data_IF_479002361397
#
_entry.id   IF_479002361397
#
_cell.length_a   1.000
_cell.length_b   1.000
_cell.length_c   1.000
_cell.angle_alpha   90.00
_cell.angle_beta   90.00
_cell.angle_gamma   90.00
#
_symmetry.space_group_name_H-M   'P 1'
#
loop_
_entity.id
_entity.type
_entity.pdbx_description
1 polymer ?
#
# COMPACT_ATOMS: atom_id res chain seq x y z
N UNK A 1 2.82 -45.69 38.51
CA UNK A 1 2.67 -46.54 37.32
C UNK A 1 1.25 -46.05 37.14
N UNK A 2 1.45 -44.81 35.77
CA UNK A 2 2.26 -44.03 35.47
C UNK A 2 1.38 -43.03 35.40
N UNK A 3 2.39 -41.70 35.41
CA UNK A 3 2.10 -40.33 35.04
C UNK A 3 2.96 -40.99 33.33
N UNK A 4 1.97 -41.25 32.51
CA UNK A 4 2.51 -40.87 31.32
C UNK A 4 2.71 -39.50 31.09
N UNK A 5 3.75 -39.24 30.53
CA UNK A 5 3.96 -37.76 29.99
C UNK A 5 3.28 -37.49 29.10
N UNK A 6 1.73 -37.74 28.19
CA UNK A 6 1.69 -37.56 26.75
C UNK A 6 1.58 -36.18 26.77
N UNK A 7 2.83 -36.05 26.08
CA UNK A 7 2.99 -34.92 25.89
C UNK A 7 2.61 -34.52 24.55
N UNK A 8 1.06 -34.48 24.40
CA UNK A 8 0.47 -33.67 23.23
C UNK A 8 1.13 -32.71 22.80
N UNK A 9 1.57 -32.09 21.22
CA UNK A 9 2.17 -31.03 20.92
C UNK A 9 1.31 -29.51 21.84
N UNK A 10 0.29 -29.99 22.27
CA UNK A 10 -0.86 -28.61 22.65
C UNK A 10 -0.82 -28.63 23.64
N UNK A 11 -0.16 -29.46 24.62
CA UNK A 11 -0.61 -29.38 26.43
C UNK A 11 0.75 -29.53 27.19
N UNK A 12 0.38 -28.35 28.68
CA UNK A 12 1.76 -28.82 29.56
C UNK A 12 0.99 -28.92 31.08
N UNK A 13 0.25 -30.08 31.38
CA UNK A 13 -0.38 -30.34 32.98
C UNK A 13 0.68 -30.45 33.79
N UNK A 14 -0.05 -30.02 34.38
CA UNK A 14 0.58 -29.57 36.44
C UNK A 14 0.02 -30.32 37.01
N UNK A 15 0.59 -30.74 38.46
CA UNK A 15 -0.49 -32.07 39.31
C UNK A 15 -0.93 -30.67 40.20
N UNK A 16 -2.04 -30.58 40.63
CA UNK A 16 -3.18 -29.99 41.47
C UNK A 16 -2.82 -30.48 43.26
N UNK A 17 -2.81 -29.64 44.09
CA UNK A 17 -1.99 -30.08 45.40
C UNK A 17 -4.11 -30.16 45.94
N UNK A 18 -4.06 -31.64 46.39
CA UNK A 18 -4.99 -32.03 47.73
C UNK A 18 -5.53 -33.22 47.18
N UNK A 19 -6.05 -33.49 45.89
CA UNK A 19 -7.17 -35.08 45.46
C UNK A 19 -6.45 -35.43 43.95
N UNK A 20 -6.54 -36.80 43.85
CA UNK A 20 -5.74 -37.23 42.30
C UNK A 20 -6.34 -36.62 41.39
N UNK A 21 -5.63 -35.43 40.70
CA UNK A 21 -6.22 -34.78 39.30
C UNK A 21 -4.72 -34.13 38.98
N UNK A 22 -4.66 -33.81 37.26
CA UNK A 22 -3.86 -33.01 37.34
C UNK A 22 -4.82 -31.61 36.31
N UNK A 23 -4.49 -30.32 36.02
CA UNK A 23 -4.60 -30.05 35.59
C UNK A 23 -3.90 -29.29 34.31
N UNK A 24 -4.15 -29.30 32.82
CA UNK A 24 -3.57 -28.96 31.70
C UNK A 24 -4.14 -27.64 31.18
N UNK A 25 -2.81 -26.88 30.98
CA UNK A 25 -2.97 -25.58 30.47
C UNK A 25 -2.51 -25.75 28.71
N UNK A 26 -3.35 -25.45 28.38
CA UNK A 26 -3.42 -25.61 26.76
C UNK A 26 -2.71 -24.47 25.54
N UNK A 27 -2.12 -24.69 25.19
CA UNK A 27 -1.60 -23.64 24.25
C UNK A 27 -2.43 -23.02 23.35
N UNK A 28 -2.19 -21.72 22.92
CA UNK A 28 -3.31 -21.06 22.07
C UNK A 28 -3.95 -22.04 21.05
N UNK A 29 -4.93 -21.53 20.93
CA UNK A 29 -6.01 -22.21 20.16
C UNK A 29 -6.58 -23.70 20.28
N UNK A 30 -6.33 -24.07 21.48
CA UNK A 30 -6.39 -25.52 22.38
C UNK A 30 -7.54 -25.27 23.41
N UNK A 31 -8.35 -25.95 23.77
CA UNK A 31 -9.59 -26.04 24.75
C UNK A 31 -9.68 -27.83 25.12
N UNK A 32 -10.30 -27.82 26.29
CA UNK A 32 -10.41 -29.58 26.84
C UNK A 32 -9.90 -29.50 27.93
N UNK A 33 -10.29 -31.04 28.62
CA UNK A 33 -9.37 -31.05 29.59
C UNK A 33 -7.96 -31.48 29.54
N UNK A 34 -7.55 -32.22 27.93
CA UNK A 34 -6.36 -32.41 27.91
C UNK A 34 -6.06 -31.83 26.40
N UNK A 35 -6.78 -30.47 25.81
CA UNK A 35 -6.11 -29.62 25.28
C UNK A 35 -6.28 -30.27 23.84
N UNK A 36 -7.40 -31.35 23.64
CA UNK A 36 -7.79 -31.87 22.19
C UNK A 36 -8.32 -31.47 21.78
N UNK A 37 -9.40 -30.08 22.01
CA UNK A 37 -10.35 -29.45 20.80
C UNK A 37 -9.45 -28.47 20.80
N UNK A 38 -9.53 -28.58 19.44
CA UNK A 38 -9.04 -27.17 18.58
C UNK A 38 -10.16 -26.11 18.41
N UNK A 39 -10.07 -24.96 19.09
CA UNK A 39 -11.19 -23.77 18.86
C UNK A 39 -11.36 -23.57 17.94
N UNK A 40 -12.32 -23.52 17.31
CA UNK A 40 -12.90 -23.62 16.18
C UNK A 40 -13.05 -21.71 15.61
N UNK A 41 -12.22 -21.35 15.41
CA UNK A 41 -12.30 -19.15 15.58
C UNK A 41 -13.43 -19.13 14.60
N UNK A 42 -13.80 -19.92 13.76
CA UNK A 42 -14.73 -19.97 12.82
C UNK A 42 -16.15 -19.66 13.28
N UNK A 43 -16.69 -20.06 14.47
CA UNK A 43 -17.94 -20.21 14.94
C UNK A 43 -18.13 -18.85 15.30
N UNK A 44 -17.73 -17.44 15.35
CA UNK A 44 -17.82 -16.20 15.31
C UNK A 44 -18.33 -15.77 14.31
N UNK A 45 -17.97 -16.14 12.99
CA UNK A 45 -18.57 -16.21 11.92
C UNK A 45 -17.35 -14.74 10.97
N UNK A 46 -16.18 -14.27 11.75
CA UNK A 46 -15.45 -13.53 11.30
C UNK A 46 -15.14 -13.09 10.32
N UNK A 47 -15.40 -13.88 8.96
CA UNK A 47 -15.71 -13.71 7.59
C UNK A 47 -16.83 -12.74 7.51
N UNK A 48 -16.46 -12.02 6.72
CA UNK A 48 -17.96 -11.20 6.14
C UNK A 48 -17.88 -11.18 4.36
N UNK A 49 -19.17 -10.46 4.26
CA UNK A 49 -19.21 -10.48 3.00
C UNK A 49 -19.43 -11.73 2.46
N UNK A 50 -19.92 -12.74 2.84
CA UNK A 50 -20.18 -14.22 2.08
C UNK A 50 -18.65 -15.05 1.62
N UNK A 51 -17.65 -14.27 2.49
CA UNK A 51 -16.35 -14.96 2.71
C UNK A 51 -16.34 -16.32 3.18
N UNK A 52 -15.76 -17.37 3.01
CA UNK A 52 -15.69 -19.11 3.57
C UNK A 52 -14.68 -18.63 4.55
N UNK A 53 -14.58 -19.31 5.53
CA UNK A 53 -13.93 -19.37 6.90
C UNK A 53 -13.60 -20.48 7.06
N UNK A 54 -12.20 -20.44 7.39
CA UNK A 54 -11.49 -21.57 7.19
C UNK A 54 -10.81 -21.74 8.49
N UNK A 55 -11.04 -22.71 9.41
CA UNK A 55 -10.46 -23.40 10.96
C UNK A 55 -9.26 -23.62 10.99
N UNK A 56 -7.97 -23.22 11.76
CA UNK A 56 -7.16 -22.80 11.44
C UNK A 56 -6.38 -23.39 13.29
N UNK A 57 -5.21 -23.35 13.33
CA UNK A 57 -4.97 -23.34 15.06
C UNK A 57 -4.31 -22.13 15.35
N UNK A 58 -5.51 -21.38 16.64
CA UNK A 58 -4.97 -20.57 17.30
C UNK A 58 -5.61 -19.39 16.36
N UNK A 59 -6.24 -19.47 14.96
CA UNK A 59 -6.30 -18.54 13.76
C UNK A 59 -7.50 -18.95 12.76
N UNK A 60 -8.01 -18.05 12.16
CA UNK A 60 -8.57 -18.57 10.80
C UNK A 60 -8.41 -18.22 9.89
N UNK A 61 -8.89 -18.63 8.23
CA UNK A 61 -8.23 -17.96 7.17
C UNK A 61 -9.95 -17.52 6.48
N UNK A 62 -9.77 -16.70 5.33
CA UNK A 62 -11.14 -16.13 4.87
C UNK A 62 -10.73 -16.37 3.57
N UNK A 63 -11.81 -17.15 2.69
CA UNK A 63 -11.54 -17.06 1.15
C UNK A 63 -12.61 -15.72 0.95
N UNK A 64 -11.91 -14.99 0.35
CA UNK A 64 -12.88 -13.78 -0.07
C UNK A 64 -13.45 -13.98 -1.26
N UNK A 65 -14.88 -13.79 -1.78
CA UNK A 65 -15.12 -13.76 -2.90
C UNK A 65 -14.60 -12.22 -3.67
N UNK A 66 -14.68 -12.26 -5.38
CA UNK A 66 -13.37 -11.65 -5.72
C UNK A 66 -14.11 -10.47 -6.12
N UNK A 67 -14.96 -9.74 -5.26
CA UNK A 67 -15.75 -7.88 -4.88
C UNK A 67 -14.82 -7.48 -3.65
N UNK A 68 -14.58 -8.82 -2.67
CA UNK A 68 -13.76 -8.15 -1.02
C UNK A 68 -12.05 -8.71 -1.09
N UNK A 69 -11.38 -8.30 -0.31
CA UNK A 69 -10.48 -7.87 0.04
C UNK A 69 -10.29 -8.02 1.90
N UNK A 70 -8.92 -8.18 2.40
CA UNK A 70 -8.89 -8.01 3.64
C UNK A 70 -8.86 -9.57 4.42
N UNK A 71 -8.38 -9.27 5.51
CA UNK A 71 -8.24 -10.48 6.36
C UNK A 71 -9.92 -11.60 6.37
N UNK A 72 -10.78 -10.74 7.03
CA UNK A 72 -12.48 -10.85 7.19
C UNK A 72 -13.34 -10.30 5.97
N UNK A 73 -12.46 -10.56 4.70
CA UNK A 73 -13.17 -10.08 3.50
C UNK A 73 -14.17 -8.77 3.75
N UNK A 74 -13.33 -7.25 4.60
CA UNK A 74 -14.26 -6.53 5.18
C UNK A 74 -14.72 -5.49 4.31
N UNK A 75 -13.49 -5.63 3.54
CA UNK A 75 -13.00 -4.32 2.26
C UNK A 75 -13.35 -4.43 0.65
N UNK A 76 -13.98 -3.86 0.17
CA UNK A 76 -13.76 -3.86 -1.42
C UNK A 76 -13.05 -3.67 -2.17
N UNK A 77 -12.80 -4.73 -3.11
CA UNK A 77 -11.78 -4.51 -3.92
C UNK A 77 -12.16 -3.34 -4.73
N UNK A 78 -12.06 -2.24 -4.42
CA UNK A 78 -12.60 -1.21 -5.77
C UNK A 78 -11.67 0.32 -4.78
N UNK A 79 -10.71 -0.34 -4.41
CA UNK A 79 -9.61 0.85 -3.76
C UNK A 79 -8.61 1.62 -4.62
N UNK A 80 -7.74 3.19 -4.74
CA UNK A 80 -7.49 2.90 -5.66
C UNK A 80 -5.96 2.98 -5.40
N UNK A 81 -5.17 2.28 -6.96
CA UNK A 81 -4.08 1.89 -6.98
C UNK A 81 -2.65 2.65 -7.14
N UNK A 82 -3.35 4.19 -6.62
CA UNK A 82 -2.12 5.13 -6.24
C UNK A 82 -1.51 5.93 -7.11
N UNK A 83 -1.89 6.50 -8.42
CA UNK A 83 -1.64 7.09 -9.39
C UNK A 83 -2.03 8.68 -9.07
N UNK A 84 -2.90 8.96 -8.29
CA UNK A 84 -2.86 10.25 -7.43
C UNK A 84 -2.26 10.52 -6.18
N UNK A 85 -2.12 9.41 -5.32
CA UNK A 85 -1.40 9.65 -4.03
C UNK A 85 0.21 9.49 -4.26
N UNK A 86 1.01 8.99 -5.46
CA UNK A 86 2.34 9.01 -5.98
C UNK A 86 2.77 7.55 -5.86
N UNK A 87 2.30 6.88 -5.27
CA UNK A 87 2.47 5.16 -4.69
C UNK A 87 2.91 4.50 -6.23
N UNK A 88 2.22 4.88 -7.35
CA UNK A 88 2.78 4.51 -8.39
C UNK A 88 3.78 5.73 -8.88
N UNK A 89 5.28 4.95 -9.36
CA UNK A 89 6.05 5.88 -9.47
C UNK A 89 5.96 6.90 -11.27
N UNK A 90 6.95 7.97 -10.85
CA UNK A 90 6.81 8.22 -12.65
C UNK A 90 7.62 7.69 -13.78
N UNK A 91 8.54 6.39 -13.18
CA UNK A 91 8.84 5.68 -14.06
C UNK A 91 8.60 4.35 -14.65
N UNK A 92 7.02 3.97 -13.56
CA UNK A 92 6.11 2.91 -13.74
C UNK A 92 4.89 3.44 -14.62
N UNK A 93 4.68 4.63 -15.59
CA UNK A 93 4.24 5.35 -16.07
C UNK A 93 4.97 5.34 -17.50
N UNK A 94 4.57 4.99 -18.44
CA UNK A 94 4.86 5.02 -19.96
C UNK A 94 3.71 5.90 -20.91
N UNK A 95 4.27 6.06 -22.03
CA UNK A 95 2.85 6.42 -23.21
C UNK A 95 3.51 5.99 -24.44
N UNK A 96 2.85 6.14 -25.37
CA UNK A 96 3.20 6.21 -26.76
C UNK A 96 3.81 7.10 -27.10
N UNK A 97 3.43 8.37 -26.70
CA UNK A 97 4.06 9.90 -27.49
C UNK A 97 3.74 10.91 -26.03
N UNK A 98 4.26 11.94 -26.89
CA UNK A 98 4.38 13.42 -25.59
C UNK A 98 3.83 14.58 -26.11
N UNK A 99 3.23 15.12 -26.40
CA UNK A 99 3.01 16.85 -27.08
C UNK A 99 3.92 17.62 -25.91
N UNK A 100 4.67 18.13 -27.15
CA UNK A 100 5.35 19.56 -26.39
C UNK A 100 4.51 20.71 -27.01
N UNK A 101 4.41 21.75 -26.12
CA UNK A 101 3.96 23.06 -26.76
C UNK A 101 4.67 24.00 -26.19
N UNK A 102 4.64 25.71 -26.39
CA UNK A 102 5.14 26.75 -26.52
C UNK A 102 6.84 26.46 -26.52
N UNK A 103 6.88 26.00 -27.74
CA UNK A 103 8.89 25.95 -27.94
C UNK A 103 9.16 24.90 -26.95
N UNK A 104 8.98 23.75 -26.72
CA UNK A 104 9.28 22.95 -25.69
C UNK A 104 9.06 23.12 -24.09
N UNK A 105 8.50 24.22 -23.88
CA UNK A 105 8.05 24.76 -22.23
C UNK A 105 7.31 23.70 -21.38
N UNK A 106 6.06 23.53 -22.50
CA UNK A 106 5.18 22.80 -21.75
C UNK A 106 4.96 21.16 -22.00
N UNK A 107 5.56 20.14 -21.07
CA UNK A 107 5.79 18.80 -22.03
C UNK A 107 4.75 18.10 -21.04
N UNK A 108 3.56 17.52 -21.96
CA UNK A 108 2.44 16.44 -21.03
C UNK A 108 2.43 14.96 -21.20
N UNK A 109 4.30 14.86 -20.36
CA UNK A 109 4.55 13.50 -20.22
C UNK A 109 3.36 12.83 -19.26
N UNK A 110 3.48 11.18 -19.60
CA UNK A 110 2.90 10.06 -19.15
C UNK A 110 2.30 10.42 -17.25
N UNK A 111 3.72 10.43 -16.99
CA UNK A 111 3.57 10.42 -15.34
C UNK A 111 2.53 11.80 -15.28
N UNK A 112 2.04 12.63 -15.89
CA UNK A 112 1.66 13.67 -15.28
C UNK A 112 0.03 13.29 -15.21
N UNK A 113 -0.46 12.14 -16.13
CA UNK A 113 -1.74 11.16 -15.92
C UNK A 113 -2.37 10.64 -14.78
N UNK A 114 -2.10 11.63 -13.71
CA UNK A 114 -2.73 11.30 -12.07
C UNK A 114 -3.82 11.97 -12.04
N UNK A 115 -4.56 11.45 -11.62
CA UNK A 115 -6.04 12.27 -11.31
C UNK A 115 -5.90 12.99 -10.40
N UNK A 116 -7.28 14.05 -10.44
CA UNK A 116 -6.78 15.38 -9.65
C UNK A 116 -5.71 16.26 -9.74
N UNK A 117 -4.81 15.75 -10.73
CA UNK A 117 -2.93 16.78 -10.51
C UNK A 117 -2.99 17.90 -11.12
N UNK A 118 -2.71 19.07 -10.31
CA UNK A 118 -2.63 20.36 -10.65
C UNK A 118 -1.65 21.48 -11.24
N UNK A 119 -1.62 22.27 -11.95
CA UNK A 119 -0.87 22.93 -12.41
C UNK A 119 -1.27 23.40 -13.60
N UNK A 120 -0.03 24.22 -14.36
CA UNK A 120 -0.28 24.67 -15.77
C UNK A 120 -0.44 23.05 -16.53
N UNK A 121 0.52 22.17 -16.38
CA UNK A 121 1.05 20.83 -16.98
C UNK A 121 0.66 19.84 -16.06
N UNK A 122 -0.69 19.10 -16.30
CA UNK A 122 -1.22 18.48 -15.30
C UNK A 122 -2.02 17.37 -15.74
N UNK A 123 -1.75 16.62 -16.65
CA UNK A 123 -2.46 15.90 -17.65
C UNK A 123 -0.91 15.25 -18.48
N UNK A 124 -1.53 13.90 -18.87
CA UNK A 124 -0.87 13.52 -20.21
C UNK A 124 -1.68 13.43 -21.13
N UNK A 125 -1.15 14.26 -22.48
CA UNK A 125 -1.39 14.50 -23.84
C UNK A 125 -0.81 14.09 -24.83
N UNK A 126 -1.52 13.16 -26.01
CA UNK A 126 -0.82 12.37 -26.75
C UNK A 126 0.01 13.69 -27.86
N UNK A 127 0.50 13.08 -28.55
CA UNK A 127 1.31 13.90 -29.74
C UNK A 127 0.37 13.86 -30.49
N UNK A 128 0.10 15.49 -31.46
CA UNK A 128 -0.75 15.56 -32.87
C UNK A 128 -0.84 14.51 -34.02
N UNK A 129 0.57 13.70 -34.10
CA UNK A 129 0.92 13.08 -35.48
C UNK A 129 0.35 11.63 -34.23
N UNK A 130 0.19 11.41 -33.35
CA UNK A 130 -0.22 9.76 -32.91
C UNK A 130 -1.29 9.40 -33.53
N UNK A 131 -1.91 8.48 -34.33
CA UNK A 131 -2.90 7.84 -34.19
C UNK A 131 -3.34 7.10 -33.36
N UNK A 132 -2.47 6.23 -32.79
CA UNK A 132 -2.77 5.34 -31.77
C UNK A 132 -2.47 4.99 -30.23
N UNK A 133 -2.73 6.50 -29.69
CA UNK A 133 -2.35 6.60 -28.51
C UNK A 133 -2.51 5.58 -27.45
N UNK A 134 -1.40 5.31 -26.87
CA UNK A 134 -1.58 4.78 -25.39
C UNK A 134 -1.09 4.98 -24.23
N UNK A 135 -1.89 4.72 -22.68
CA UNK A 135 -1.06 5.38 -21.22
C UNK A 135 -0.50 3.97 -21.12
N UNK A 136 0.34 3.59 -20.58
CA UNK A 136 0.85 2.40 -19.96
C UNK A 136 1.25 2.50 -18.81
N UNK A 137 0.89 1.31 -17.67
CA UNK A 137 0.82 1.91 -16.24
C UNK A 137 1.13 0.13 -15.88
N UNK A 138 2.52 0.50 -15.43
CA UNK A 138 3.33 -0.60 -14.50
C UNK A 138 2.89 -0.76 -12.94
N UNK A 139 2.38 -1.59 -12.94
CA UNK A 139 1.54 -1.91 -11.21
C UNK A 139 3.23 -2.75 -10.36
N UNK A 140 4.16 -3.16 -11.18
CA UNK A 140 5.54 -3.88 -10.37
C UNK A 140 5.03 -5.19 -9.98
N UNK A 141 3.74 -5.86 -9.59
CA UNK A 141 2.82 -6.73 -9.19
C UNK A 141 1.50 -7.50 -9.59
N UNK A 142 1.81 -8.35 -10.07
CA UNK A 142 0.04 -8.44 -9.98
C UNK A 142 -0.87 -8.36 -8.94
N UNK A 143 -1.86 -7.56 -9.28
CA UNK A 143 -3.03 -7.51 -8.75
C UNK A 143 -4.39 -6.98 -10.07
N UNK A 144 -5.03 -7.23 -8.71
CA UNK A 144 -6.71 -7.25 -9.82
C UNK A 144 -6.71 -5.75 -9.80
N UNK A 145 -7.29 -5.81 -11.12
CA UNK A 145 -8.31 -4.16 -11.37
C UNK A 145 -9.33 -4.20 -11.90
N UNK A 146 -10.13 -3.60 -10.85
CA UNK A 146 -11.85 -3.14 -11.19
C UNK A 146 -12.38 -2.08 -11.72
N UNK A 147 -11.61 -1.25 -11.89
CA UNK A 147 -11.90 -0.17 -12.28
C UNK A 147 -10.97 0.86 -12.98
N UNK A 148 -11.73 1.61 -13.26
CA UNK A 148 -10.56 2.79 -14.19
C UNK A 148 -11.29 4.12 -14.02
N UNK A 149 -10.78 5.56 -13.41
CA UNK A 149 -11.48 6.48 -13.21
C UNK A 149 -10.53 7.68 -14.41
N UNK A 150 -11.15 8.66 -14.87
CA UNK A 150 -10.61 9.38 -15.93
C UNK A 150 -11.33 10.65 -15.57
N UNK A 151 -10.08 11.53 -16.21
CA UNK A 151 -10.56 13.01 -16.12
C UNK A 151 -9.92 13.74 -17.54
N UNK A 152 -9.95 14.88 -18.00
CA UNK A 152 -9.42 15.39 -18.84
C UNK A 152 -8.83 16.89 -18.19
N UNK A 153 -8.20 17.49 -18.95
CA UNK A 153 -7.61 19.01 -18.28
C UNK A 153 -7.88 20.27 -19.33
N UNK A 154 -7.60 21.14 -18.73
CA UNK A 154 -8.00 22.53 -19.66
C UNK A 154 -6.48 23.26 -20.26
N UNK A 155 -6.30 23.86 -21.54
CA UNK A 155 -5.69 24.42 -22.17
C UNK A 155 -5.73 25.55 -22.47
N UNK A 156 -5.26 26.50 -22.13
CA UNK A 156 -5.42 28.12 -22.54
C UNK A 156 -7.01 28.16 -22.99
N UNK A 157 -8.25 28.21 -21.69
CA UNK A 157 -9.52 28.23 -22.12
C UNK A 157 -9.70 27.02 -22.71
N UNK A 158 -9.33 25.86 -23.14
CA UNK A 158 -10.34 25.09 -23.96
C UNK A 158 -9.92 23.71 -23.16
N UNK A 159 -10.85 22.85 -23.25
CA UNK A 159 -11.44 21.51 -22.64
C UNK A 159 -11.06 20.45 -23.53
N UNK A 160 -9.93 19.60 -23.28
CA UNK A 160 -9.31 18.68 -23.74
C UNK A 160 -9.82 17.53 -22.49
N UNK A 161 -10.16 16.41 -23.20
CA UNK A 161 -10.44 15.06 -22.62
C UNK A 161 -10.98 13.61 -23.66
N UNK A 162 -10.91 12.15 -23.47
CA UNK A 162 -11.16 11.37 -24.10
C UNK A 162 -12.66 11.26 -23.79
N UNK A 163 -13.29 11.07 -24.37
CA UNK A 163 -15.19 10.44 -24.85
C UNK A 163 -14.97 9.10 -24.76
N UNK A 164 -14.32 8.15 -25.23
CA UNK A 164 -13.91 6.99 -25.35
C UNK A 164 -12.93 5.99 -25.41
N UNK A 165 -12.36 4.80 -24.89
CA UNK A 165 -11.16 4.53 -24.43
C UNK A 165 -11.68 2.99 -24.47
N UNK A 166 -10.42 2.46 -24.57
CA UNK A 166 -10.76 1.03 -24.62
C UNK A 166 -9.63 0.55 -23.38
N UNK A 167 -9.30 -0.45 -23.21
CA UNK A 167 -8.75 -1.32 -21.98
C UNK A 167 -7.76 -2.58 -22.66
N UNK A 168 -6.21 -2.22 -22.67
CA UNK A 168 -5.59 -3.71 -22.54
C UNK A 168 -4.93 -4.24 -21.00
N UNK A 169 -4.82 -5.27 -20.89
CA UNK A 169 -3.89 -5.72 -19.64
C UNK A 169 -2.90 -7.29 -20.12
N UNK A 170 -1.66 -7.06 -19.65
CA UNK A 170 -0.89 -7.95 -20.23
C UNK A 170 -0.13 -8.42 -18.29
N UNK A 171 0.72 -9.31 -18.43
CA UNK A 171 1.56 -10.12 -17.23
C UNK A 171 2.69 -9.49 -17.75
N UNK A 172 3.37 -9.57 -18.84
CA UNK A 172 4.77 -9.45 -19.40
C UNK A 172 5.08 -8.07 -19.69
N UNK A 173 4.34 -7.42 -20.31
CA UNK A 173 4.11 -6.05 -20.71
C UNK A 173 4.44 -6.38 -22.50
N UNK A 174 4.31 -7.41 -23.40
CA UNK A 174 4.45 -7.86 -24.65
C UNK A 174 3.35 -7.67 -25.11
N UNK A 175 2.39 -9.11 -24.89
CA UNK A 175 2.08 -9.73 -25.10
C UNK A 175 0.18 -9.05 -24.61
N UNK A 176 -0.66 -8.69 -25.07
CA UNK A 176 -1.83 -8.00 -25.23
C UNK A 176 -3.09 -8.22 -24.56
N UNK A 177 -3.76 -8.31 -23.82
CA UNK A 177 -5.04 -8.70 -24.24
C UNK A 177 -5.91 -7.93 -23.83
N UNK A 178 -6.86 -7.49 -25.03
CA UNK A 178 -7.77 -6.71 -24.51
C UNK A 178 -9.29 -6.91 -23.88
N UNK A 179 -9.51 -5.89 -23.07
CA UNK A 179 -10.78 -6.23 -22.39
C UNK A 179 -11.80 -6.10 -23.19
N UNK A 180 -12.67 -7.32 -23.20
CA UNK A 180 -13.99 -7.67 -23.82
C UNK A 180 -15.05 -7.41 -23.38
N UNK A 181 -16.11 -7.48 -23.99
CA UNK A 181 -17.72 -7.20 -23.61
C UNK A 181 -18.21 -8.91 -23.31
N UNK A 182 -18.48 -9.16 -22.09
CA UNK A 182 -19.07 -10.33 -21.56
C UNK A 182 -19.59 -11.18 -22.39
N UNK A 183 -18.72 -12.41 -22.48
CA UNK A 183 -19.71 -13.57 -23.23
C UNK A 183 -19.85 -13.13 -24.55
N UNK A 184 -18.93 -12.40 -25.29
CA UNK A 184 -18.08 -12.03 -26.67
C UNK A 184 -17.11 -11.87 -27.21
N UNK A 185 -16.49 -12.17 -28.38
CA UNK A 185 -14.87 -11.35 -28.62
C UNK A 185 -14.92 -10.19 -28.93
N UNK A 186 -15.90 -9.46 -28.87
CA UNK A 186 -15.88 -7.80 -29.28
C UNK A 186 -14.86 -6.90 -28.25
N UNK A 187 -13.80 -6.06 -28.83
CA UNK A 187 -13.35 -5.45 -28.07
C UNK A 187 -14.04 -4.45 -26.84
N UNK A 188 -14.01 -3.88 -25.77
CA UNK A 188 -15.10 -3.62 -24.64
C UNK A 188 -14.68 -1.53 -25.01
N UNK A 189 -15.40 -0.91 -25.14
CA UNK A 189 -15.35 0.81 -25.50
C UNK A 189 -16.18 1.34 -24.36
N UNK A 190 -15.45 1.92 -23.55
CA UNK A 190 -15.58 2.42 -22.36
C UNK A 190 -15.90 3.98 -22.81
N UNK A 191 -17.35 4.54 -22.13
CA UNK A 191 -17.36 5.59 -22.27
C UNK A 191 -16.51 6.38 -21.09
N UNK A 192 -15.61 7.49 -21.36
CA UNK A 192 -15.02 8.28 -20.93
C UNK A 192 -15.50 9.69 -20.40
N UNK A 193 -15.16 11.13 -20.53
CA UNK A 193 -15.79 11.93 -20.03
C UNK A 193 -16.65 13.20 -20.51
N UNK A 194 -16.96 13.97 -20.06
CA UNK A 194 -18.12 14.51 -20.83
C UNK A 194 -17.35 16.18 -20.54
N UNK A 195 -16.57 16.34 -19.67
CA UNK A 195 -16.20 17.61 -19.43
C UNK A 195 -14.64 16.83 -19.05
N UNK A 196 -13.54 18.29 -18.86
CA UNK A 196 -12.11 17.93 -18.78
C UNK A 196 -12.20 18.25 -17.15
N UNK A 197 -12.73 18.09 -16.15
CA UNK A 197 -12.73 18.08 -14.38
C UNK A 197 -13.56 17.39 -13.85
N UNK A 198 -14.39 16.84 -14.01
CA UNK A 198 -15.53 15.51 -13.43
C UNK A 198 -14.88 14.51 -13.57
N UNK A 199 -14.28 13.86 -12.29
CA UNK A 199 -13.47 12.68 -12.44
C UNK A 199 -15.23 11.44 -12.84
N UNK A 200 -14.70 10.64 -13.57
CA UNK A 200 -15.47 9.79 -14.87
C UNK A 200 -15.54 8.28 -14.36
N UNK A 201 -15.98 7.69 -13.45
CA UNK A 201 -15.80 6.53 -13.11
C UNK A 201 -16.38 4.89 -13.98
N UNK A 202 -15.45 4.08 -14.41
CA UNK A 202 -16.06 2.69 -14.95
C UNK A 202 -15.46 2.14 -14.26
N UNK A 203 -16.48 1.07 -13.66
CA UNK A 203 -16.41 -0.08 -13.32
C UNK A 203 -16.08 -1.50 -14.12
N UNK A 204 -15.60 -2.09 -14.09
CA UNK A 204 -15.22 -3.18 -15.05
C UNK A 204 -15.69 -4.69 -14.42
N UNK A 205 -16.96 -5.22 -15.71
CA UNK A 205 -18.10 -6.03 -15.28
C UNK A 205 -17.21 -7.17 -14.92
N UNK A 206 -16.11 -7.69 -15.46
CA UNK A 206 -15.28 -8.54 -15.01
C UNK A 206 -14.14 -8.07 -14.75
N UNK A 207 -13.72 -7.75 -13.46
CA UNK A 207 -11.97 -7.68 -12.94
C UNK A 207 -11.09 -8.75 -13.46
N UNK A 208 -10.16 -8.04 -13.35
CA UNK A 208 -8.76 -8.89 -14.01
C UNK A 208 -7.39 -8.96 -13.60
N UNK A 209 -6.70 -9.63 -13.24
CA UNK A 209 -5.67 -9.53 -12.72
C UNK A 209 -4.49 -9.78 -13.96
N UNK A 210 -3.56 -8.08 -13.32
CA UNK A 210 -2.54 -7.90 -14.45
C UNK A 210 -1.44 -7.14 -13.71
N UNK A 211 -0.50 -7.23 -14.35
CA UNK A 211 0.79 -6.23 -13.81
C UNK A 211 0.79 -5.29 -14.68
N UNK A 212 0.48 -5.29 -15.93
CA UNK A 212 0.75 -3.83 -16.88
C UNK A 212 -0.87 -3.94 -17.40
N UNK A 213 -1.29 -2.50 -17.34
CA UNK A 213 -2.64 -1.78 -17.74
C UNK A 213 -2.28 -0.76 -18.85
N UNK A 214 -3.39 -1.44 -19.89
CA UNK A 214 -2.78 0.05 -21.20
C UNK A 214 -4.07 0.52 -21.69
N UNK A 215 -4.49 1.79 -21.27
CA UNK A 215 -5.37 2.57 -21.55
C UNK A 215 -5.39 3.18 -23.27
N UNK A 216 -6.46 2.61 -24.26
CA UNK A 216 -6.34 3.24 -25.35
C UNK A 216 -6.76 4.32 -25.70
N UNK A 217 -7.33 5.59 -25.68
CA UNK A 217 -8.03 7.13 -26.25
C UNK A 217 -8.62 6.36 -27.52
N UNK A 218 -10.06 6.36 -27.68
CA UNK A 218 -10.28 6.23 -29.40
C UNK A 218 -11.42 7.59 -29.42
N UNK A 219 -11.84 8.72 -28.95
CA UNK A 219 -12.65 9.50 -29.18
C UNK A 219 -11.93 10.33 -28.38
N UNK A 220 -11.67 11.24 -28.77
CA UNK A 220 -10.95 13.15 -27.69
C UNK A 220 -11.94 13.90 -28.20
N UNK A 221 -12.48 14.55 -27.34
CA UNK A 221 -12.60 16.20 -27.43
C UNK A 221 -11.23 16.86 -27.64
N UNK A 222 -11.21 18.07 -28.63
CA UNK A 222 -9.93 18.42 -29.01
C UNK A 222 -8.50 17.80 -29.35
N UNK A 223 -8.49 16.97 -28.16
CA UNK A 223 -6.92 16.24 -28.30
C UNK A 223 -7.39 15.22 -26.94
N UNK A 224 -6.91 13.86 -27.23
CA UNK A 224 -6.38 12.90 -25.97
C UNK A 224 -5.49 13.28 -24.94
N UNK A 225 -6.37 13.87 -23.98
CA UNK A 225 -5.82 14.38 -22.74
C UNK A 225 -6.38 13.76 -21.50
N UNK A 226 -5.71 13.19 -20.98
CA UNK A 226 -5.78 12.00 -19.47
C UNK A 226 -5.41 12.50 -18.19
N UNK A 227 -5.76 12.21 -17.30
CA UNK A 227 -5.52 12.08 -15.50
C UNK A 227 -6.08 10.84 -14.80
N UNK A 228 -6.02 9.76 -14.65
CA UNK A 228 -6.20 8.69 -14.35
C UNK A 228 -5.89 8.33 -13.06
N UNK A 229 -6.75 7.34 -12.37
CA UNK A 229 -6.49 6.60 -11.22
C UNK A 229 -7.25 4.98 -11.69
N UNK A 230 -6.02 4.07 -11.04
CA UNK A 230 -6.96 2.10 -11.29
C UNK A 230 -7.46 2.31 -9.89
N UNK A 231 -8.83 1.43 -10.01
CA UNK A 231 -8.99 0.69 -9.06
C UNK A 231 -8.71 -0.40 -8.72
N UNK A 232 -8.65 -1.16 -7.62
CA UNK A 232 -8.52 -2.69 -7.49
C UNK A 232 -7.81 -2.81 -6.41
N UNK A 233 -6.83 -3.87 -5.97
CA UNK A 233 -6.60 -4.71 -4.84
C UNK A 233 -5.73 -5.26 -5.23
N UNK A 234 -4.27 -6.04 -4.20
CA UNK A 234 -3.81 -7.14 -4.44
C UNK A 234 -4.28 -8.40 -4.25
N UNK A 235 -4.09 -9.42 -4.75
CA UNK A 235 -4.22 -10.64 -4.51
C UNK A 235 -3.91 -11.79 -3.60
N UNK A 236 -3.01 -11.18 -2.88
CA UNK A 236 -2.51 -11.83 -1.72
C UNK A 236 -3.01 -11.82 -0.58
N UNK A 237 -3.87 -10.75 -0.68
CA UNK A 237 -4.60 -9.63 1.06
C UNK A 237 -3.71 -9.54 2.08
N UNK A 238 -2.40 -9.05 1.82
CA UNK A 238 -1.23 -9.13 2.82
C UNK A 238 -0.77 -7.95 2.59
N UNK A 239 -1.35 -6.58 2.13
CA UNK A 239 -0.51 -5.75 2.05
C UNK A 239 -1.73 -4.92 2.18
N UNK A 240 -2.63 -4.90 3.12
CA UNK A 240 -3.39 -3.77 3.64
C UNK A 240 -2.25 -3.39 4.87
N UNK A 241 -3.33 -2.07 4.67
CA UNK A 241 -2.61 -0.94 5.97
C UNK A 241 -2.60 -1.43 7.03
N UNK A 242 -1.36 -1.59 8.21
CA UNK A 242 -1.32 -2.45 9.79
C UNK A 242 -1.39 -1.55 10.53
N UNK A 243 -2.01 0.22 10.44
CA UNK A 243 -3.03 0.77 10.97
C UNK A 243 -2.25 2.13 11.43
N UNK A 244 -1.39 2.68 10.83
CA UNK A 244 -0.55 3.78 11.35
C UNK A 244 -1.69 4.66 10.75
N UNK A 245 -2.27 4.91 9.62
CA UNK A 245 -2.90 6.09 9.13
C UNK A 245 -4.49 6.38 10.05
N UNK A 246 -4.95 4.33 10.66
CA UNK A 246 -6.42 4.58 10.80
C UNK A 246 -6.26 4.55 12.46
N UNK A 247 -5.36 4.69 13.08
CA UNK A 247 -5.26 4.51 14.63
C UNK A 247 -5.08 3.13 14.97
N UNK A 248 -5.46 2.17 14.26
CA UNK A 248 -5.40 0.98 15.00
C UNK A 248 -4.16 0.59 15.90
N UNK A 249 -3.08 0.87 15.30
CA UNK A 249 -1.39 0.90 15.92
C UNK A 249 -1.62 2.10 16.29
N UNK A 250 -1.75 1.97 18.09
CA UNK A 250 -1.76 3.11 19.01
C UNK A 250 -0.52 3.80 19.14
N UNK A 251 -0.88 5.32 19.96
CA UNK A 251 0.63 6.31 20.38
C UNK A 251 1.35 5.50 20.93
N UNK A 252 1.45 4.37 21.99
CA UNK A 252 2.17 4.18 22.85
C UNK A 252 3.43 2.71 22.23
N UNK A 253 2.55 2.70 20.86
CA UNK A 253 3.16 1.45 19.81
C UNK A 253 4.36 1.96 19.11
N UNK A 254 4.58 3.28 19.13
CA UNK A 254 5.25 3.95 18.53
C UNK A 254 6.20 4.80 19.12
N UNK A 255 7.54 4.56 19.03
CA UNK A 255 8.94 4.98 19.77
C UNK A 255 9.80 5.69 18.53
N UNK A 256 10.71 6.82 19.57
CA UNK A 256 11.70 6.99 18.41
C UNK A 256 12.91 7.18 19.12
N UNK A 257 14.27 7.73 18.11
CA UNK A 257 15.51 7.94 19.31
C UNK A 257 15.84 9.36 19.81
N UNK A 258 15.00 10.42 19.21
CA UNK A 258 14.34 11.45 19.80
C UNK A 258 13.63 12.54 18.76
N UNK A 259 13.56 13.83 19.21
CA UNK A 259 12.12 14.61 19.27
C UNK A 259 12.67 16.31 18.55
N UNK A 260 11.99 16.50 17.74
CA UNK A 260 12.61 17.86 17.14
C UNK A 260 10.97 18.91 17.73
N UNK A 261 11.56 19.94 18.54
CA UNK A 261 10.33 20.85 18.95
C UNK A 261 10.10 22.41 18.38
N UNK A 262 9.39 22.79 17.26
CA UNK A 262 9.48 24.26 16.60
C UNK A 262 9.84 25.17 17.84
N UNK A 263 10.49 26.39 17.69
CA UNK A 263 11.00 27.29 18.59
C UNK A 263 10.95 26.87 20.14
N UNK A 264 11.74 25.70 20.23
CA UNK A 264 11.67 25.03 21.67
C UNK A 264 10.32 24.75 22.16
N UNK A 265 9.16 25.06 21.73
CA UNK A 265 7.92 24.87 22.18
C UNK A 265 7.40 23.42 22.28
N UNK A 266 6.96 22.99 23.10
CA UNK A 266 5.93 21.66 23.51
C UNK A 266 5.04 21.88 22.66
N UNK A 267 4.20 22.64 22.47
CA UNK A 267 3.13 22.49 21.68
C UNK A 267 3.06 21.98 20.30
N UNK A 268 4.34 22.64 20.09
CA UNK A 268 5.21 21.97 18.44
C UNK A 268 6.31 21.00 18.71
N UNK A 269 5.56 19.94 18.76
CA UNK A 269 6.68 18.54 19.15
C UNK A 269 6.59 17.77 18.19
N UNK A 270 7.19 17.52 17.46
CA UNK A 270 7.06 16.13 16.43
C UNK A 270 7.43 15.13 17.05
N UNK A 271 6.65 14.35 17.59
CA UNK A 271 6.01 13.23 18.51
C UNK A 271 5.95 11.90 17.19
N UNK A 272 6.79 10.86 17.91
CA UNK A 272 6.83 9.40 17.26
C UNK A 272 5.29 9.36 16.59
N UNK A 273 4.13 10.08 17.34
CA UNK A 273 3.02 9.43 17.61
C UNK A 273 2.24 9.97 16.24
N UNK A 274 2.41 11.22 16.08
CA UNK A 274 2.47 11.95 14.63
C UNK A 274 3.20 11.70 13.04
N UNK A 275 3.97 10.58 13.35
CA UNK A 275 4.37 9.65 12.18
C UNK A 275 3.54 9.00 11.56
N UNK A 276 1.99 9.71 11.36
CA UNK A 276 1.17 8.63 10.83
C UNK A 276 0.97 9.34 9.25
N UNK A 277 0.62 8.73 8.67
CA UNK A 277 0.84 9.09 6.79
C UNK A 277 -0.87 10.25 6.70
N UNK A 278 -0.56 10.75 5.73
CA UNK A 278 -1.28 11.62 5.86
C UNK A 278 -1.69 12.48 6.81
N UNK A 279 -1.39 12.44 8.13
CA UNK A 279 -1.93 13.22 9.00
C UNK A 279 -1.55 15.00 8.64
N UNK A 280 -2.41 15.43 9.10
CA UNK A 280 -2.81 17.13 9.05
C UNK A 280 -2.99 17.61 10.46
N UNK A 281 -2.57 18.89 10.34
CA UNK A 281 -2.01 19.86 11.67
C UNK A 281 -1.13 20.63 11.15
N UNK A 282 -0.99 21.74 12.27
CA UNK A 282 0.40 22.38 12.12
C UNK A 282 1.38 21.66 12.34
N UNK A 283 1.85 20.61 13.25
CA UNK A 283 2.85 19.20 13.79
C UNK A 283 1.94 18.32 13.38
N UNK A 284 1.94 17.04 11.93
CA UNK A 284 1.78 16.46 11.31
C UNK A 284 2.70 15.38 10.70
N UNK A 285 3.85 15.07 11.18
CA UNK A 285 4.88 13.98 11.41
C UNK A 285 5.86 13.90 12.39
N UNK A 286 6.52 12.93 12.80
CA UNK A 286 7.90 12.50 13.23
C UNK A 286 9.05 13.32 12.83
N UNK A 287 9.69 14.30 13.52
CA UNK A 287 10.97 14.81 13.13
C UNK A 287 12.14 14.73 14.03
N UNK A 288 13.26 14.18 13.87
CA UNK A 288 14.13 13.40 15.25
C UNK A 288 14.92 15.34 15.60
N UNK A 289 15.48 15.14 16.51
CA UNK A 289 16.13 16.61 17.11
C UNK A 289 17.20 16.90 16.21
N UNK A 290 18.20 15.12 16.24
CA UNK A 290 19.53 15.84 15.74
C UNK A 290 19.25 14.88 13.93
N UNK A 291 19.86 15.42 13.14
CA UNK A 291 19.79 15.24 11.40
C UNK A 291 21.45 14.09 11.75
N UNK A 292 21.42 12.81 12.10
CA UNK A 292 22.47 11.74 12.08
C UNK A 292 21.66 10.61 11.69
N UNK A 293 23.20 9.41 11.41
CA UNK A 293 22.47 8.31 10.69
C UNK A 293 21.94 7.63 12.04
N UNK A 294 22.38 7.66 13.19
CA UNK A 294 21.74 6.91 14.36
C UNK A 294 20.03 6.87 14.74
N UNK A 295 19.71 8.16 13.73
CA UNK A 295 18.04 8.18 14.42
C UNK A 295 17.50 7.26 13.99
N UNK A 296 16.29 6.79 14.68
CA UNK A 296 15.32 6.09 14.13
C UNK A 296 14.19 6.03 14.28
N UNK A 297 12.88 5.45 14.20
CA UNK A 297 11.24 5.71 14.43
C UNK A 297 11.35 4.24 14.33
N UNK A 298 10.67 3.48 15.19
CA UNK A 298 9.89 2.62 15.76
C UNK A 298 8.86 2.22 15.75
N UNK A 299 8.12 1.03 15.55
CA UNK A 299 6.33 0.50 15.47
C UNK A 299 6.60 -1.09 16.03
N UNK A 300 5.92 -0.91 17.06
CA UNK A 300 5.63 -2.31 17.88
C UNK A 300 4.24 -2.56 17.59
N UNK A 301 4.56 -3.69 16.41
CA UNK A 301 2.83 -4.56 16.52
C UNK A 301 2.50 -5.01 17.17
N UNK A 302 3.04 -5.55 18.64
CA UNK A 302 2.49 -6.24 20.03
C UNK A 302 2.53 -8.15 19.00
N UNK A 303 1.71 -8.25 18.34
CA UNK A 303 1.62 -9.52 17.65
C UNK A 303 2.81 -9.99 16.24
N UNK A 304 3.32 -11.06 16.26
CA UNK A 304 4.35 -11.64 14.83
C UNK A 304 3.73 -11.06 13.92
N UNK A 305 4.22 -10.57 13.37
CA UNK A 305 3.31 -10.09 11.66
C UNK A 305 4.15 -10.14 10.49
N UNK A 306 3.55 -10.72 9.45
CA UNK A 306 4.07 -10.44 8.10
C UNK A 306 4.16 -9.01 7.58
N UNK A 307 5.00 -8.62 7.63
CA UNK A 307 5.31 -6.86 6.83
C UNK A 307 6.21 -7.14 5.18
N UNK A 308 5.15 -6.38 4.39
CA UNK A 308 4.91 -6.99 2.86
C UNK A 308 5.76 -5.57 2.11
N UNK A 309 5.11 -4.29 2.85
CA UNK A 309 5.90 -2.53 2.66
C UNK A 309 5.58 -1.94 3.31
N UNK A 310 6.21 -0.77 3.38
CA UNK A 310 6.10 0.48 3.75
C UNK A 310 5.76 1.95 3.03
N UNK A 311 5.10 2.89 2.99
CA UNK A 311 4.46 3.99 2.16
C UNK A 311 5.16 5.26 3.47
N UNK A 312 6.20 5.84 2.76
CA UNK A 312 6.82 7.26 3.50
C UNK A 312 6.02 8.39 2.87
N UNK A 313 5.83 9.48 3.60
CA UNK A 313 5.75 10.50 3.76
C UNK A 313 6.89 11.50 4.19
N UNK A 314 6.89 13.06 3.56
CA UNK A 314 7.57 13.85 3.97
C UNK A 314 6.82 14.82 4.74
N UNK A 315 7.30 16.17 5.51
CA UNK A 315 6.39 16.82 5.70
C UNK A 315 7.09 18.36 5.70
N UNK A 316 5.73 19.39 6.23
CA UNK A 316 6.37 20.47 5.75
C UNK A 316 6.43 21.59 7.42
N UNK A 317 7.36 22.29 7.64
CA UNK A 317 7.86 23.04 8.98
C UNK A 317 7.80 24.87 8.46
N UNK A 318 6.79 25.36 8.77
CA UNK A 318 6.60 26.72 8.56
C UNK A 318 6.70 27.13 6.88
N UNK A 319 6.38 26.57 6.17
CA UNK A 319 7.34 26.67 4.65
C UNK A 319 7.98 26.01 4.07
N UNK A 320 9.00 25.23 4.99
CA UNK A 320 10.23 24.55 4.74
C UNK A 320 9.62 23.04 4.68
N UNK A 321 9.78 22.84 3.50
CA UNK A 321 9.94 21.31 3.25
C UNK A 321 11.06 20.40 3.92
N UNK A 322 10.48 19.02 4.06
CA UNK A 322 11.51 18.24 5.02
C UNK A 322 10.87 16.90 4.81
N UNK A 323 12.00 16.04 4.46
CA UNK A 323 11.61 14.69 4.03
C UNK A 323 12.71 13.53 4.14
N UNK A 324 12.40 12.44 4.21
CA UNK A 324 14.04 11.51 4.17
C UNK A 324 13.28 10.96 2.78
N UNK A 325 14.85 11.02 2.53
CA UNK A 325 15.13 10.23 0.66
C UNK A 325 15.95 9.02 0.53
N UNK A 326 16.57 8.44 1.83
CA UNK A 326 16.66 7.05 1.69
C UNK A 326 16.66 6.63 3.40
N UNK A 327 16.31 5.47 3.57
CA UNK A 327 16.45 4.66 4.80
C UNK A 327 16.39 3.42 4.26
N UNK A 328 17.11 2.42 6.17
CA UNK A 328 17.35 1.60 5.87
C UNK A 328 16.56 0.56 7.13
N UNK A 329 15.76 -0.85 7.06
CA UNK A 329 15.00 -1.17 7.65
C UNK A 329 15.53 -2.42 8.83
N UNK A 330 15.36 -2.25 9.93
CA UNK A 330 15.56 -3.46 11.05
C UNK A 330 14.35 -3.58 11.24
N UNK A 331 14.64 -4.56 11.96
CA UNK A 331 13.18 -5.61 12.45
C UNK A 331 14.38 -6.59 13.57
N UNK A 332 13.19 -6.87 14.60
CA UNK A 332 13.37 -7.65 15.40
C UNK A 332 12.02 -8.29 16.11
N UNK A 333 12.36 -9.49 16.72
CA UNK A 333 10.83 -10.56 17.43
C UNK A 333 11.16 -10.09 18.56
N UNK A 334 11.64 -9.91 19.42
CA UNK A 334 12.13 -9.79 20.88
C UNK A 334 11.98 -8.00 21.49
N UNK A 335 12.86 -7.28 20.39
CA UNK A 335 13.44 -5.68 20.70
C UNK A 335 14.70 -5.39 20.78
N UNK A 336 15.08 -6.90 21.43
CA UNK A 336 16.48 -6.69 22.21
C UNK A 336 17.68 -6.58 20.77
N UNK A 337 17.10 -8.27 19.94
CA UNK A 337 17.98 -8.16 18.66
C UNK A 337 17.52 -8.14 17.62
N UNK A 338 19.07 -7.46 17.15
CA UNK A 338 17.97 -6.49 15.53
C UNK A 338 18.92 -6.92 14.59
N UNK A 339 18.25 -7.06 13.09
CA UNK A 339 18.62 -7.41 11.98
C UNK A 339 17.81 -6.46 10.95
N UNK A 340 19.41 -5.83 10.27
CA UNK A 340 19.23 -4.91 9.12
C UNK A 340 18.42 -5.83 7.78
N UNK A 341 17.32 -5.69 7.55
CA UNK A 341 17.10 -5.91 6.40
C UNK A 341 18.02 -6.03 4.74
N UNK A 342 18.16 -7.53 3.89
CA UNK A 342 19.65 -7.09 3.19
C UNK A 342 18.88 -7.36 1.91
N UNK A 343 19.89 -6.57 1.07
CA UNK A 343 19.62 -7.02 -0.72
C UNK A 343 19.72 -8.84 -0.70
N UNK A 344 19.13 -9.45 -1.25
CA UNK A 344 19.32 -11.15 -1.49
C UNK A 344 20.64 -11.01 -2.83
N UNK A 345 20.69 -10.29 -3.68
CA UNK A 345 21.27 -9.86 -5.00
C UNK A 345 22.63 -9.78 -4.34
N UNK A 346 23.00 -8.53 -3.70
CA UNK A 346 24.34 -7.73 -3.54
C UNK A 346 24.91 -8.00 -2.43
N UNK A 347 24.04 -9.38 -1.35
CA UNK A 347 24.62 -9.64 0.19
C UNK A 347 24.95 -8.03 1.23
N UNK A 348 24.41 -6.85 0.98
CA UNK A 348 24.53 -5.31 1.89
C UNK A 348 23.04 -4.81 1.99
N UNK A 349 23.44 -4.17 3.06
CA UNK A 349 22.25 -3.61 3.36
C UNK A 349 21.32 -3.05 2.47
N UNK A 350 20.52 -3.29 2.78
CA UNK A 350 19.47 -2.53 1.57
C UNK A 350 18.98 -1.64 1.59
N UNK A 351 19.27 -0.07 1.27
CA UNK A 351 18.90 0.68 1.13
C UNK A 351 17.73 1.36 0.21
N UNK A 352 16.69 1.22 0.57
CA UNK A 352 15.03 2.00 0.37
C UNK A 352 15.18 3.43 -0.25
N UNK A 353 14.81 3.58 -1.72
CA UNK A 353 14.61 4.85 -1.82
C UNK A 353 13.29 5.62 -1.66
N UNK A 354 13.22 6.97 -0.42
CA UNK A 354 12.15 7.26 0.42
C UNK A 354 11.73 8.61 -0.87
N UNK A 355 11.62 9.40 -0.22
CA UNK A 355 10.89 10.38 -0.79
C UNK A 355 11.35 11.81 -1.65
N UNK A 356 11.05 12.40 -2.50
CA UNK A 356 11.90 13.77 -3.15
C UNK A 356 11.01 14.80 -2.58
N UNK A 357 10.35 14.88 -2.56
CA UNK A 357 9.21 16.17 -1.84
C UNK A 357 8.44 15.75 0.03
N UNK A 358 7.48 16.50 0.07
CA UNK A 358 6.86 16.39 0.90
C UNK A 358 5.35 15.89 1.25
N UNK A 359 4.92 15.72 0.17
CA UNK A 359 3.45 15.16 -0.16
C UNK A 359 3.04 14.01 -0.81
N UNK A 360 3.97 13.66 -1.90
CA UNK A 360 3.68 12.63 -2.92
C UNK A 360 4.22 10.97 -1.92
N UNK A 361 3.41 10.08 -1.90
CA UNK A 361 3.57 8.83 -1.00
C UNK A 361 4.79 8.13 -1.72
N UNK A 362 5.26 7.51 -0.79
CA UNK A 362 6.69 6.47 -1.44
C UNK A 362 6.63 5.16 -1.07
N UNK A 363 5.60 4.27 -2.05
CA UNK A 363 5.68 2.82 -1.45
C UNK A 363 7.22 2.16 -2.01
N UNK A 364 7.38 1.51 -0.96
CA UNK A 364 8.32 -0.09 -1.17
C UNK A 364 7.73 -1.02 -0.51
N UNK A 365 8.26 -2.17 -1.57
CA UNK A 365 7.66 -3.32 -1.42
C UNK A 365 8.88 -4.17 -1.23
N UNK A 366 9.13 -5.16 0.09
CA UNK A 366 9.66 -5.78 0.94
C UNK A 366 9.62 -7.20 0.67
N UNK A 367 10.71 -7.26 -0.55
CA UNK A 367 10.71 -8.73 -0.95
C UNK A 367 12.32 -9.25 -0.92
N UNK A 368 12.33 -10.20 0.25
CA UNK A 368 11.22 -11.28 0.36
C UNK A 368 10.24 -10.44 1.76
N UNK A 369 9.07 -10.67 2.28
CA UNK A 369 8.56 -10.11 3.35
C UNK A 369 9.10 -10.37 4.79
N UNK A 370 9.02 -9.10 5.50
CA UNK A 370 9.55 -9.74 7.14
C UNK A 370 8.65 -10.18 7.84
N UNK A 371 9.09 -11.26 8.21
CA UNK A 371 8.04 -11.68 9.57
C UNK A 371 8.52 -11.36 11.09
N UNK A 372 8.09 -10.67 11.63
CA UNK A 372 8.76 -9.38 12.73
C UNK A 372 7.63 -8.98 13.59
N UNK A 373 8.49 -8.42 14.84
CA UNK A 373 7.06 -7.66 16.05
C UNK A 373 7.23 -6.62 15.64
N UNK A 374 8.51 -6.03 16.04
CA UNK A 374 9.61 -4.56 15.50
C UNK A 374 9.69 -4.23 14.56
N UNK A 375 9.43 -3.10 13.65
CA UNK A 375 10.07 -2.64 12.65
C UNK A 375 10.66 -0.81 12.76
N UNK A 376 12.04 -1.41 12.93
CA UNK A 376 12.83 0.23 12.80
C UNK A 376 12.74 0.20 11.64
N UNK A 377 13.00 2.02 11.05
CA UNK A 377 12.91 2.54 10.39
C UNK A 377 14.30 3.91 10.45
N UNK A 378 15.54 3.31 9.42
CA UNK A 378 16.99 4.27 9.99
C UNK A 378 17.05 4.93 8.84
N UNK A 379 16.74 6.26 9.16
CA UNK A 379 16.97 7.06 8.02
C UNK A 379 18.77 7.19 7.54
N UNK A 380 18.77 7.20 5.89
CA UNK A 380 20.29 7.14 5.75
C UNK A 380 20.88 8.38 5.26
N UNK A 381 19.10 9.19 4.14
CA UNK A 381 18.97 10.20 3.51
C UNK A 381 18.19 11.03 3.75
N UNK A 382 18.60 12.60 3.30
CA UNK A 382 17.50 13.40 4.01
C UNK A 382 17.63 15.03 3.21
N UNK A 383 16.21 15.74 3.54
CA UNK A 383 16.53 16.87 2.75
C UNK A 383 15.78 18.01 3.90
N UNK A 384 16.39 18.90 4.25
CA UNK A 384 15.93 19.82 5.46
C UNK A 384 16.35 18.76 6.98
N UNK A 385 15.71 18.40 7.46
CA UNK A 385 15.67 17.57 8.55
C UNK A 385 15.06 16.25 7.85
N UNK A 386 15.34 15.22 9.13
CA UNK A 386 14.84 13.85 8.72
C UNK A 386 13.32 13.67 9.66
N UNK A 387 12.21 14.35 8.90
CA UNK A 387 10.91 14.06 8.60
C UNK A 387 10.28 13.17 8.12
N UNK A 388 9.33 12.50 9.07
CA UNK A 388 8.64 11.38 8.18
C UNK A 388 7.21 11.01 8.86
N UNK A 389 6.36 10.71 7.80
CA UNK A 389 4.97 10.20 7.97
C UNK A 389 4.68 8.62 7.79
N UNK A 390 4.76 7.92 7.96
CA UNK A 390 4.62 6.24 7.32
C UNK A 390 2.82 5.80 7.78
N UNK A 391 2.90 4.38 6.83
CA UNK A 391 2.11 3.39 7.00
C UNK A 391 2.95 2.17 6.57
N UNK A 392 2.41 1.50 7.39
CA UNK A 392 3.14 -0.33 7.53
C UNK A 392 1.86 -1.20 6.78
N UNK A 393 2.25 -2.10 5.46
CA UNK A 393 1.68 -2.98 5.09
C UNK A 393 2.12 -4.48 5.22
N UNK A 394 1.29 -5.38 5.64
CA UNK A 394 1.28 -6.31 5.72
C UNK A 394 -0.24 -6.87 6.63
N UNK A 395 0.27 -7.96 6.89
CA UNK A 395 -0.82 -8.99 7.70
C UNK A 395 -0.55 -10.03 8.61
N UNK A 396 -1.41 -9.83 9.79
CA UNK A 396 -0.76 -10.96 10.90
C UNK A 396 -0.22 -12.69 10.32
N UNK A 397 1.35 -12.85 11.07
CA UNK A 397 1.46 -13.73 10.52
C UNK A 397 0.49 -15.18 11.15
N UNK A 398 0.01 -15.92 9.79
CA UNK A 398 -0.43 -17.33 10.07
C UNK A 398 0.72 -18.01 10.04
N UNK A 399 0.80 -19.18 11.52
CA UNK A 399 2.05 -20.10 11.83
C UNK A 399 1.47 -21.28 11.09
#
# INVERSE_FOLDING_TARGET
QNCLLLMFVSCVCEPVNSFVGYLCKCTPGFSGVHCQDNINECEENPCKNGGICTDLIANYSCVCPTEFTGRNCQFKCSGPLGLEGGIISNQQITGSSTHRALFGMQKWYPYFARLNKKGLVNAWRAAENDRWPWLQINLLQRMRVTGLITQGAKRVGSPEYVKSYKVANSEDGKTWNMFKVKDTDEDMIFTGNTDNNTPYKNDFSTPFEAQYVRIYPQICRSHCTLRVELLGCELTGCSEPLGMKTGQIQDYQITCSSVFHTLSMNMFSWEPSKARLDKQGKVNAWTSAKNDQSQWLQVDLLLPTKVTGIITQGAKDFGHVQFVGSYKLAFSYDGEKWHIFQDKKQQKDKIFQGNFDNETHRKNVIDPPIYTRFVRIIPWSWYGRITMRVELLGCPHEE
#
